data_IF_731753276358
#
_entry.id   IF_731753276358
#
_cell.length_a   1.000
_cell.length_b   1.000
_cell.length_c   1.000
_cell.angle_alpha   90.00
_cell.angle_beta   90.00
_cell.angle_gamma   90.00
#
_symmetry.space_group_name_H-M   'P 1'
#
loop_
_entity.id
_entity.type
_entity.pdbx_description
1 polymer ?
#
# COMPACT_ATOMS: atom_id res chain seq x y z
N UNK A 1 -18.71 30.56 -22.99
CA UNK A 1 -17.25 29.63 -23.35
C UNK A 1 -16.90 28.87 -22.24
N UNK A 2 -17.93 27.84 -21.42
CA UNK A 2 -17.49 27.68 -20.43
C UNK A 2 -17.56 25.56 -20.63
N UNK A 3 -16.16 25.68 -20.07
CA UNK A 3 -15.60 24.48 -20.22
C UNK A 3 -15.72 23.14 -19.11
N UNK A 4 -17.26 23.00 -19.25
CA UNK A 4 -17.36 21.87 -17.91
C UNK A 4 -17.49 20.91 -17.96
N UNK A 5 -16.26 19.80 -19.05
CA UNK A 5 -16.50 18.82 -19.71
C UNK A 5 -14.95 17.88 -19.37
N UNK A 6 -14.63 17.92 -17.60
CA UNK A 6 -13.61 17.39 -17.67
C UNK A 6 -13.88 16.45 -15.97
N UNK A 7 -15.28 16.57 -15.77
CA UNK A 7 -15.88 15.59 -14.85
C UNK A 7 -15.92 14.29 -15.36
N UNK A 8 -14.94 13.83 -15.02
CA UNK A 8 -14.95 12.27 -16.03
C UNK A 8 -15.99 11.94 -14.77
N UNK A 9 -17.03 11.00 -14.33
CA UNK A 9 -17.57 10.19 -13.62
C UNK A 9 -16.90 9.78 -12.87
N UNK A 10 -15.91 8.62 -13.27
CA UNK A 10 -15.49 7.71 -12.73
C UNK A 10 -13.83 8.81 -11.68
N UNK A 11 -13.57 9.92 -11.75
CA UNK A 11 -12.93 10.69 -10.83
C UNK A 11 -13.46 10.81 -9.34
N UNK A 12 -15.10 10.33 -9.16
CA UNK A 12 -15.37 10.16 -7.75
C UNK A 12 -15.55 8.68 -7.12
N UNK A 13 -15.22 7.86 -8.17
CA UNK A 13 -14.78 6.65 -7.54
C UNK A 13 -13.85 6.08 -6.78
N UNK A 14 -14.40 5.76 -5.07
CA UNK A 14 -13.56 5.27 -4.35
C UNK A 14 -13.03 3.74 -4.59
N UNK A 15 -11.33 3.96 -4.39
CA UNK A 15 -10.49 3.07 -4.89
C UNK A 15 -10.02 2.72 -3.36
N UNK A 16 -9.99 1.44 -3.18
CA UNK A 16 -8.76 0.73 -1.98
C UNK A 16 -7.83 0.39 -2.23
N UNK A 17 -6.90 1.24 -1.38
CA UNK A 17 -5.28 1.43 -1.65
C UNK A 17 -4.55 0.20 -0.66
N UNK A 18 -4.27 -0.79 -0.93
CA UNK A 18 -3.55 -2.21 -0.28
C UNK A 18 -1.52 -1.59 -0.12
N UNK A 19 -1.44 -1.26 1.03
CA UNK A 19 -0.27 -1.03 1.81
C UNK A 19 0.31 -2.52 2.09
N UNK A 20 1.51 -2.76 1.23
CA UNK A 20 2.15 -4.17 1.47
C UNK A 20 3.33 -3.39 2.12
N UNK A 21 3.62 -3.76 3.26
CA UNK A 21 5.17 -3.41 4.21
C UNK A 21 6.06 -4.63 3.63
N UNK A 22 5.49 -5.62 3.52
CA UNK A 22 6.49 -7.18 2.92
C UNK A 22 5.15 -8.45 2.97
N UNK A 23 6.14 -9.48 2.91
CA UNK A 23 5.43 -10.86 2.34
C UNK A 23 6.18 -11.98 3.65
N UNK A 24 5.22 -12.70 3.65
CA UNK A 24 5.88 -13.70 4.29
C UNK A 24 5.29 -15.34 3.80
N UNK A 25 6.28 -16.21 3.19
CA UNK A 25 5.58 -17.36 2.73
C UNK A 25 6.18 -18.97 3.48
N UNK A 26 5.32 -18.78 4.84
CA UNK A 26 5.60 -19.85 5.31
C UNK A 26 5.26 -21.03 4.64
N UNK A 27 5.44 -22.46 5.43
CA UNK A 27 5.46 -23.66 5.06
C UNK A 27 3.72 -23.78 5.65
N UNK A 28 3.16 -24.64 4.76
CA UNK A 28 1.47 -25.29 5.22
C UNK A 28 1.44 -25.76 6.87
N UNK A 29 2.99 -26.72 6.88
CA UNK A 29 3.17 -27.27 8.11
C UNK A 29 3.37 -26.01 9.25
N UNK A 30 4.15 -25.10 8.92
CA UNK A 30 4.64 -23.88 9.76
C UNK A 30 3.42 -23.11 10.28
N UNK A 31 2.20 -22.95 9.45
CA UNK A 31 1.27 -22.37 9.32
C UNK A 31 -0.01 -23.02 10.29
N UNK A 32 0.16 -24.57 10.13
CA UNK A 32 -0.37 -25.63 10.72
C UNK A 32 -0.22 -25.25 12.51
N UNK A 33 1.07 -24.73 12.67
CA UNK A 33 2.13 -24.75 14.20
C UNK A 33 1.98 -23.33 14.78
N UNK A 34 1.20 -22.59 13.99
CA UNK A 34 1.27 -20.86 14.30
C UNK A 34 -0.02 -20.77 15.00
N UNK A 35 0.30 -20.96 16.80
CA UNK A 35 -0.96 -20.49 17.42
C UNK A 35 -0.73 -18.95 17.65
N UNK A 36 -1.36 -18.36 18.83
CA UNK A 36 -1.34 -17.62 19.95
C UNK A 36 -0.20 -17.36 20.14
N UNK A 37 0.81 -15.61 19.37
CA UNK A 37 1.64 -15.26 19.91
C UNK A 37 3.31 -15.81 18.69
N UNK A 38 2.46 -16.34 17.71
CA UNK A 38 3.27 -16.58 16.75
C UNK A 38 3.86 -15.38 16.00
N UNK A 39 5.33 -15.51 15.70
CA UNK A 39 6.06 -14.24 14.89
C UNK A 39 6.47 -14.77 13.70
N UNK A 40 5.49 -13.73 12.65
CA UNK A 40 6.05 -14.08 11.19
C UNK A 40 7.05 -13.02 10.56
N UNK A 41 8.02 -13.69 9.66
CA UNK A 41 9.40 -13.03 9.25
C UNK A 41 8.84 -12.73 8.24
N UNK A 42 8.85 -11.51 8.00
CA UNK A 42 8.95 -10.66 6.57
C UNK A 42 9.90 -10.67 5.68
N UNK A 43 9.73 -10.91 4.65
CA UNK A 43 11.03 -10.62 3.74
C UNK A 43 11.78 -9.53 3.36
N UNK A 44 11.04 -8.16 4.39
CA UNK A 44 11.52 -6.54 4.33
C UNK A 44 12.05 -5.92 5.23
N UNK A 45 12.80 -5.22 5.44
CA UNK A 45 13.47 -4.56 6.43
C UNK A 45 12.30 -3.14 6.80
N UNK A 46 12.33 -2.54 8.00
CA UNK A 46 11.74 -1.75 8.32
C UNK A 46 12.11 -0.19 7.60
N UNK A 47 13.20 -0.17 7.08
CA UNK A 47 13.52 0.58 5.94
C UNK A 47 13.75 0.87 4.66
N UNK A 48 13.05 -0.31 4.24
CA UNK A 48 13.12 -0.83 2.90
C UNK A 48 11.31 -0.09 2.63
N UNK A 49 11.61 0.02 1.11
CA UNK A 49 10.12 0.94 0.89
C UNK A 49 8.92 -0.11 0.88
N UNK A 50 7.70 0.62 0.89
CA UNK A 50 6.05 -0.61 1.29
C UNK A 50 5.87 0.25 -0.46
N UNK A 51 5.55 -1.06 -0.81
CA UNK A 51 4.55 -0.99 -1.96
C UNK A 51 3.44 -0.56 -2.23
N UNK A 52 2.72 -0.26 -2.39
CA UNK A 52 1.28 0.50 -3.10
C UNK A 52 0.55 -0.32 -4.18
N UNK A 53 -0.59 -0.91 -3.61
CA UNK A 53 -1.49 -2.02 -4.74
C UNK A 53 -2.91 -1.37 -4.64
N UNK A 54 -3.90 -0.99 -6.00
CA UNK A 54 -4.68 -1.36 -5.95
C UNK A 54 -5.20 -2.48 -7.07
N UNK A 55 -5.73 -3.19 -6.47
CA UNK A 55 -6.10 -4.66 -6.01
C UNK A 55 -4.73 -5.49 -6.60
N UNK A 56 -4.53 -5.82 -7.37
CA UNK A 56 -3.47 -7.02 -7.78
C UNK A 56 -2.40 -5.74 -8.90
N UNK A 57 -2.29 -5.04 -8.98
CA UNK A 57 -1.69 -3.82 -9.33
C UNK A 57 -1.15 -3.03 -8.99
N UNK A 58 0.70 -2.60 -8.95
CA UNK A 58 1.16 -2.05 -8.00
C UNK A 58 1.31 -0.70 -8.56
N UNK A 59 0.95 0.32 -7.91
CA UNK A 59 0.89 1.67 -8.30
C UNK A 59 1.77 2.52 -7.72
N UNK A 60 2.20 2.59 -6.58
CA UNK A 60 3.18 3.38 -5.89
C UNK A 60 4.11 2.27 -5.25
N UNK A 61 5.70 3.06 -5.04
CA UNK A 61 6.39 2.58 -3.86
C UNK A 61 6.45 4.24 -3.19
N UNK A 62 6.52 3.52 -1.38
CA UNK A 62 6.73 4.86 -0.68
C UNK A 62 7.83 4.89 0.76
N UNK A 63 7.90 5.30 1.66
CA UNK A 63 8.47 5.46 2.75
C UNK A 63 7.22 5.04 3.78
N UNK A 64 7.49 4.09 4.70
CA UNK A 64 6.51 3.70 5.66
C UNK A 64 6.88 4.88 6.63
N UNK A 65 6.50 5.99 7.53
CA UNK A 65 6.67 7.11 8.18
C UNK A 65 5.80 7.00 9.51
N UNK A 66 5.93 7.95 10.61
CA UNK A 66 4.91 8.21 11.51
C UNK A 66 4.64 9.23 10.82
N UNK A 67 3.61 9.58 11.46
CA UNK A 67 3.03 11.10 11.63
C UNK A 67 3.05 11.49 12.57
N UNK A 68 3.19 13.20 12.62
CA UNK A 68 3.85 14.14 13.29
C UNK A 68 2.36 14.79 14.19
N UNK A 69 2.77 15.25 15.53
CA UNK A 69 1.64 16.08 16.23
C UNK A 69 0.27 15.21 16.84
N UNK A 70 -0.97 16.11 16.45
CA UNK A 70 -2.25 15.23 16.83
C UNK A 70 -2.37 13.56 16.48
N UNK A 71 -1.61 13.42 15.43
CA UNK A 71 -1.89 12.14 14.55
C UNK A 71 -0.39 11.07 15.00
N UNK A 72 0.66 11.50 16.26
CA UNK A 72 1.57 10.91 16.46
C UNK A 72 1.18 9.11 16.85
N UNK A 73 1.47 8.39 16.44
CA UNK A 73 1.30 6.56 16.10
C UNK A 73 0.78 6.25 15.26
N UNK A 74 0.36 7.32 13.86
CA UNK A 74 -0.08 6.52 12.73
C UNK A 74 1.03 6.13 12.03
N UNK A 75 0.56 5.34 11.19
CA UNK A 75 1.08 4.63 10.00
C UNK A 75 0.74 5.63 9.12
N UNK A 76 1.75 6.25 8.27
CA UNK A 76 1.57 7.16 7.10
C UNK A 76 2.95 6.32 6.45
N UNK A 77 2.43 6.86 4.65
CA UNK A 77 3.17 6.59 3.35
C UNK A 77 3.64 7.75 2.59
N UNK A 78 5.09 8.07 2.45
CA UNK A 78 5.57 9.13 2.21
C UNK A 78 5.60 8.33 0.58
N UNK A 79 4.87 8.47 -0.22
CA UNK A 79 5.43 8.91 -1.79
C UNK A 79 6.53 8.74 -2.48
N UNK A 80 7.35 7.76 -2.59
CA UNK A 80 8.80 7.54 -3.21
C UNK A 80 9.26 7.73 -5.05
N UNK A 81 8.09 6.74 -5.30
CA UNK A 81 7.96 6.62 -6.55
C UNK A 81 6.75 6.40 -7.38
N UNK A 82 5.79 6.84 -7.88
CA UNK A 82 3.96 6.87 -8.59
C UNK A 82 4.64 6.03 -10.02
N UNK A 83 4.03 4.60 -9.81
CA UNK A 83 4.13 4.01 -10.97
C UNK A 83 3.00 4.74 -11.86
N UNK A 84 3.49 4.77 -13.09
CA UNK A 84 2.44 5.90 -14.18
C UNK A 84 1.40 5.29 -14.48
N UNK A 85 0.64 5.45 -14.15
CA UNK A 85 -1.14 5.24 -14.52
C UNK A 85 -1.34 5.51 -16.11
N UNK A 86 -0.72 6.00 -16.68
CA UNK A 86 -0.90 6.40 -18.07
C UNK A 86 -0.94 5.23 -19.34
N UNK A 87 -1.46 3.77 -18.61
CA UNK A 87 -0.93 3.01 -19.75
C UNK A 87 -2.56 2.19 -19.67
N UNK A 88 -3.68 2.67 -20.38
CA UNK A 88 -4.74 1.76 -20.55
C UNK A 88 -5.82 2.45 -20.49
N UNK A 89 -6.22 3.06 -21.23
CA UNK A 89 -7.92 3.05 -21.26
C UNK A 89 -7.78 4.42 -22.63
#
# INVERSE_FOLDING_TARGET
MDDLSSSSPFAQVPIEITVSVGRARPKVQDLLRMGRDAVLQLDRRVDDPVELYVGDRLIARGELTELEGEMAGQLAVRLTEVASLKGGL
#
